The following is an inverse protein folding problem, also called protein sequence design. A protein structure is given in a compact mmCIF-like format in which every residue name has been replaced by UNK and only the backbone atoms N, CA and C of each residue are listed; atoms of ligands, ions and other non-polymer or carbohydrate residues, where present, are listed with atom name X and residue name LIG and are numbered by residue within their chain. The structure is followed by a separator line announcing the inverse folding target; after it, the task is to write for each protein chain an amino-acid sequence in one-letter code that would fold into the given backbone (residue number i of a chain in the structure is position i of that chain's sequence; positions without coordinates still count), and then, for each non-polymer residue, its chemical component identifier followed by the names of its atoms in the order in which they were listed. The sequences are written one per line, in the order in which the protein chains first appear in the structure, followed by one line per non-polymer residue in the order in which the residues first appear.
data_IF_097440387961
#
_entry.id   IF_097440387961
#
_cell.length_a   1.000
_cell.length_b   1.000
_cell.length_c   1.000
_cell.angle_alpha   90.00
_cell.angle_beta   90.00
_cell.angle_gamma   90.00
#
_symmetry.space_group_name_H-M   'P 1'
#
loop_
_entity.id
_entity.type
_entity.pdbx_description
1 polymer ?
#
# COMPACT_ATOMS: atom_id res chain seq x y z
N UNK A 1 -1.68 0.96 18.30
CA UNK A 1 -2.68 0.70 17.04
C UNK A 1 -1.78 0.39 15.76
N UNK A 2 -2.19 -0.30 14.87
CA UNK A 2 -1.26 -0.73 13.78
C UNK A 2 -2.27 -0.37 12.67
N UNK A 3 -1.24 -0.49 11.47
CA UNK A 3 -1.76 0.44 10.27
C UNK A 3 -0.98 -0.32 8.74
N UNK A 4 -1.27 -0.37 8.12
CA UNK A 4 -1.22 -1.38 7.00
C UNK A 4 -0.77 0.03 5.66
N UNK A 5 -0.12 -0.53 5.08
CA UNK A 5 0.38 0.70 3.62
C UNK A 5 -0.13 0.08 2.84
N UNK A 6 -1.13 1.00 2.35
CA UNK A 6 -2.17 0.23 0.81
C UNK A 6 -2.06 1.26 -0.08
N UNK A 7 -2.07 0.82 -1.44
CA UNK A 7 -2.19 1.08 -2.83
C UNK A 7 -3.34 1.24 -3.31
N UNK A 8 -3.81 2.44 -3.74
CA UNK A 8 -5.13 2.73 -4.64
C UNK A 8 -4.75 2.57 -6.15
N UNK A 9 -5.70 1.28 -7.13
CA UNK A 9 -5.09 1.46 -8.49
C UNK A 9 -6.58 1.58 -9.20
N UNK A 10 -6.76 2.49 -10.40
CA UNK A 10 -8.10 2.29 -10.38
C UNK A 10 -8.25 1.79 -11.89
N UNK A 11 -9.08 0.44 -12.07
CA UNK A 11 -8.52 -0.30 -12.94
C UNK A 11 -10.13 -0.51 -13.40
N UNK A 12 -10.63 -0.70 -14.79
CA UNK A 12 -11.97 -0.56 -15.65
C UNK A 12 -12.73 0.19 -15.05
N UNK A 13 -12.70 1.67 -14.27
CA UNK A 13 -12.94 2.36 -13.65
C UNK A 13 -13.52 1.74 -12.24
N UNK A 14 -13.15 1.23 -11.40
CA UNK A 14 -13.02 0.46 -10.19
C UNK A 14 -12.08 0.72 -9.32
N UNK A 15 -12.19 1.35 -8.20
CA UNK A 15 -10.91 1.42 -6.87
C UNK A 15 -10.35 0.15 -6.54
N UNK A 16 -9.31 -0.19 -6.61
CA UNK A 16 -8.74 -1.44 -5.97
C UNK A 16 -7.46 -0.89 -4.77
N UNK A 17 -7.92 -1.73 -3.88
CA UNK A 17 -6.65 -1.68 -2.46
C UNK A 17 -6.17 -2.81 -2.53
N UNK A 18 -4.88 -2.46 -2.36
CA UNK A 18 -3.83 -2.96 -2.30
C UNK A 18 -3.28 -3.47 -1.29
N UNK A 19 -2.67 -4.20 -0.53
CA UNK A 19 -2.23 -4.67 0.74
C UNK A 19 -0.41 -4.62 0.56
N UNK A 20 0.48 -3.49 0.96
CA UNK A 20 1.90 -3.58 0.75
C UNK A 20 2.18 -4.49 1.76
N UNK A 21 1.91 -3.78 2.91
CA UNK A 21 2.76 -3.96 4.05
C UNK A 21 1.82 -4.15 5.25
N UNK A 22 1.81 -4.78 6.27
CA UNK A 22 0.52 -4.35 7.96
C UNK A 22 1.28 -4.73 8.71
N UNK A 23 0.70 -4.64 10.05
CA UNK A 23 1.09 -4.21 11.54
C UNK A 23 2.29 -3.24 11.94
N UNK A 24 2.02 -2.15 10.75
CA UNK A 24 3.14 -0.92 11.11
C UNK A 24 3.00 -0.27 11.83
N UNK A 25 3.86 0.45 12.78
CA UNK A 25 3.04 2.02 13.62
C UNK A 25 3.31 3.03 12.40
N UNK A 26 2.56 4.09 12.93
CA UNK A 26 1.46 4.95 11.69
C UNK A 26 3.32 5.94 11.68
N UNK A 27 4.20 5.68 12.17
CA UNK A 27 5.72 6.62 11.53
C UNK A 27 6.02 5.66 10.48
N UNK A 28 6.61 4.21 10.54
CA UNK A 28 6.80 3.52 10.39
C UNK A 28 6.08 3.21 8.23
N UNK A 29 4.87 3.38 8.83
CA UNK A 29 3.93 3.25 7.45
C UNK A 29 4.42 4.53 6.89
N UNK A 30 4.29 6.12 7.47
CA UNK A 30 4.72 7.21 6.92
C UNK A 30 6.44 7.36 6.06
N UNK A 31 6.67 6.50 6.66
CA UNK A 31 8.44 6.25 6.05
C UNK A 31 7.98 5.23 4.68
N UNK A 32 7.02 4.49 4.90
CA UNK A 32 7.32 2.78 3.95
C UNK A 32 6.17 3.56 2.66
N UNK A 33 5.35 5.01 2.79
CA UNK A 33 5.04 5.71 1.54
C UNK A 33 6.30 6.27 1.33
N UNK A 34 6.81 6.64 1.52
CA UNK A 34 7.96 7.53 1.08
C UNK A 34 9.17 6.30 0.18
N UNK A 35 9.38 5.18 0.52
CA UNK A 35 9.97 4.03 0.12
C UNK A 35 9.93 3.45 -1.03
N UNK A 36 10.45 2.77 -1.83
CA UNK A 36 10.41 1.73 -3.02
C UNK A 36 9.07 0.82 -2.44
N UNK A 37 8.43 0.53 -3.51
CA UNK A 37 7.52 -0.56 -3.60
C UNK A 37 8.69 -1.90 -3.39
N UNK A 38 7.62 -2.72 -1.82
CA UNK A 38 8.35 -3.99 -1.88
C UNK A 38 8.50 -5.06 -2.96
N UNK A 39 9.51 -5.18 -3.26
CA UNK A 39 10.18 -6.43 -4.18
C UNK A 39 9.36 -7.86 -4.31
N UNK A 40 9.17 -8.35 -3.28
CA UNK A 40 8.26 -9.63 -3.57
C UNK A 40 6.72 -9.51 -4.39
N UNK A 41 6.14 -8.13 -4.89
CA UNK A 41 5.18 -7.82 -6.17
C UNK A 41 5.48 -8.43 -7.71
N UNK A 42 4.73 -9.05 -7.86
CA UNK A 42 5.31 -9.04 -9.19
C UNK A 42 5.05 -8.07 -9.85
N UNK A 43 5.91 -8.48 -10.66
CA UNK A 43 6.77 -7.26 -11.98
C UNK A 43 5.87 -6.21 -12.48
N UNK A 44 4.25 -7.01 -13.08
CA UNK A 44 3.46 -6.13 -13.31
C UNK A 44 2.51 -5.18 -12.68
N UNK A 45 2.34 -5.99 -11.29
CA UNK A 45 1.79 -4.90 -10.75
C UNK A 45 2.61 -3.74 -9.78
N UNK A 46 3.53 -4.10 -9.74
CA UNK A 46 4.62 -3.16 -9.36
C UNK A 46 5.14 -1.87 -10.33
N UNK A 47 4.64 -2.48 -11.26
CA UNK A 47 4.76 -1.37 -12.40
C UNK A 47 3.38 -0.52 -12.34
N UNK A 48 2.36 -1.49 -12.03
CA UNK A 48 1.01 -0.29 -12.23
C UNK A 48 1.04 0.25 -11.03
N UNK A 49 1.23 -0.21 -9.99
CA UNK A 49 1.42 0.33 -8.41
C UNK A 49 2.50 1.65 -8.19
N UNK A 50 3.82 1.57 -9.21
CA UNK A 50 4.52 2.54 -9.00
C UNK A 50 4.33 4.34 -8.52
N UNK A 51 3.38 4.47 -9.55
CA UNK A 51 2.54 5.58 -9.33
C UNK A 51 1.22 5.80 -8.88
N UNK A 52 0.93 5.01 -8.17
CA UNK A 52 -0.56 4.49 -7.76
C UNK A 52 -0.33 5.43 -6.61
N UNK A 53 -1.62 6.05 -5.91
CA UNK A 53 -1.74 6.90 -4.35
C UNK A 53 -1.45 5.98 -3.12
N UNK A 54 -0.55 6.01 -2.56
CA UNK A 54 -0.24 5.21 -1.41
C UNK A 54 -0.58 5.92 0.15
N UNK A 55 -1.40 5.15 1.07
CA UNK A 55 -2.15 6.16 2.46
C UNK A 55 -1.69 4.62 3.29
N UNK A 56 -1.59 5.57 4.59
CA UNK A 56 -1.83 4.28 5.68
C UNK A 56 -3.16 3.81 6.47
N UNK A 57 -3.53 3.22 6.12
CA UNK A 57 -4.98 2.87 6.75
C UNK A 57 -4.77 2.10 7.84
N UNK A 58 -5.98 2.25 8.87
CA UNK A 58 -5.85 1.84 10.10
C UNK A 58 -6.29 0.31 9.58
N UNK A 59 -5.85 -1.00 10.67
CA UNK A 59 -5.43 -2.00 10.46
C UNK A 59 -6.85 -2.29 11.82
N UNK A 60 -8.32 -2.43 11.06
CA UNK A 60 -9.33 -2.76 11.89
C UNK A 60 -8.88 -4.09 12.26
N UNK A 61 -8.37 -4.33 13.85
CA UNK A 61 -8.23 -5.36 14.26
C UNK A 61 -9.71 -6.43 14.08
N UNK A 62 -9.74 -7.63 14.00
CA UNK A 62 -10.93 -8.23 13.59
C UNK A 62 -10.81 -8.67 15.03
#
# INVERSE_FOLDING_TARGET
MTFALVAFLLINGHVNAYVLDHGLTYEDCGAAIAADLPADLPSDLAAALANAPRACELESGK
#
